data_IF_590284903254
#
_entry.id   IF_590284903254
#
_cell.length_a   1.000
_cell.length_b   1.000
_cell.length_c   1.000
_cell.angle_alpha   90.00
_cell.angle_beta   90.00
_cell.angle_gamma   90.00
#
_symmetry.space_group_name_H-M   'P 1'
#
loop_
_entity.id
_entity.type
_entity.pdbx_description
1 polymer ?
#
# COMPACT_ATOMS: atom_id res chain seq x y z
N UNK A 1 -3.60 -36.01 -22.90
CA UNK A 1 -3.13 -34.53 -22.93
C UNK A 1 -4.63 -34.39 -22.95
N UNK A 2 -5.09 -33.45 -21.35
CA UNK A 2 -6.14 -32.70 -22.05
C UNK A 2 -5.46 -31.12 -20.85
N UNK A 3 -5.41 -30.24 -21.60
CA UNK A 3 -4.97 -29.24 -21.29
C UNK A 3 -6.07 -28.01 -21.35
N UNK A 4 -7.13 -28.63 -20.61
CA UNK A 4 -8.66 -27.73 -20.73
C UNK A 4 -8.17 -26.27 -20.36
N UNK A 5 -7.26 -25.51 -21.27
CA UNK A 5 -7.17 -24.35 -20.68
C UNK A 5 -8.15 -22.52 -20.50
N UNK A 6 -9.36 -23.58 -19.88
CA UNK A 6 -9.94 -22.12 -19.67
C UNK A 6 -10.29 -21.88 -18.25
N UNK A 7 -10.07 -20.37 -17.66
CA UNK A 7 -9.65 -20.46 -16.40
C UNK A 7 -11.22 -20.70 -15.82
N UNK A 8 -11.20 -21.84 -15.02
CA UNK A 8 -12.91 -21.74 -14.01
C UNK A 8 -13.27 -20.84 -13.65
N UNK A 9 -14.17 -20.83 -13.25
CA UNK A 9 -14.85 -19.87 -12.76
C UNK A 9 -14.50 -18.99 -11.23
N UNK A 10 -14.12 -20.10 -10.71
CA UNK A 10 -13.63 -20.29 -9.18
C UNK A 10 -11.88 -19.51 -9.56
N UNK A 11 -11.01 -19.46 -10.58
CA UNK A 11 -10.04 -19.30 -10.75
C UNK A 11 -10.34 -17.67 -11.42
N UNK A 12 -11.21 -17.31 -12.22
CA UNK A 12 -11.32 -15.93 -12.60
C UNK A 12 -11.40 -15.05 -11.20
N UNK A 13 -12.61 -15.59 -9.95
CA UNK A 13 -13.12 -14.85 -9.31
C UNK A 13 -11.96 -14.63 -8.48
N UNK A 14 -10.35 -16.03 -7.63
CA UNK A 14 -9.34 -15.70 -7.26
C UNK A 14 -8.53 -14.33 -8.00
N UNK A 15 -8.36 -14.54 -9.00
CA UNK A 15 -7.83 -13.28 -9.78
C UNK A 15 -8.17 -11.88 -10.05
N UNK A 16 -9.85 -11.81 -9.77
CA UNK A 16 -10.34 -10.95 -9.56
C UNK A 16 -9.91 -10.02 -7.96
N UNK A 17 -10.66 -10.78 -6.99
CA UNK A 17 -9.73 -10.55 -5.74
C UNK A 17 -8.60 -10.45 -5.15
N UNK A 18 -7.47 -10.81 -5.58
CA UNK A 18 -5.97 -10.15 -5.68
C UNK A 18 -6.42 -9.33 -6.74
N UNK A 19 -6.39 -8.58 -7.49
CA UNK A 19 -6.72 -7.62 -8.57
C UNK A 19 -6.51 -6.16 -7.36
N UNK A 20 -8.15 -6.87 -6.82
CA UNK A 20 -8.83 -5.94 -6.45
C UNK A 20 -7.99 -4.83 -5.33
N UNK A 21 -7.42 -6.07 -4.16
CA UNK A 21 -6.35 -6.17 -2.94
C UNK A 21 -5.34 -5.36 -3.69
N UNK A 22 -4.44 -6.06 -4.55
CA UNK A 22 -2.94 -5.09 -5.13
C UNK A 22 -4.01 -3.57 -5.49
N UNK A 23 -4.69 -3.18 -5.96
CA UNK A 23 -5.03 -1.93 -6.10
C UNK A 23 -5.44 -1.01 -5.08
N UNK A 24 -6.21 -1.65 -3.88
CA UNK A 24 -5.97 -0.74 -2.84
C UNK A 24 -5.02 -0.48 -2.59
N UNK A 25 -4.24 -1.56 -2.12
CA UNK A 25 -2.98 -1.33 -1.61
C UNK A 25 -2.02 -0.66 -2.44
N UNK A 26 -1.94 -0.32 -3.60
CA UNK A 26 -1.52 0.64 -4.41
C UNK A 26 -1.87 2.08 -4.49
N UNK A 27 -3.64 1.69 -4.23
CA UNK A 27 -4.14 3.42 -3.61
C UNK A 27 -3.82 3.82 -2.57
N UNK A 28 -3.90 3.06 -1.86
CA UNK A 28 -3.57 3.72 -0.08
C UNK A 28 -2.05 4.06 -0.32
N UNK A 29 -0.98 3.41 -0.71
CA UNK A 29 0.40 3.59 -0.63
C UNK A 29 0.69 5.31 -1.76
N UNK A 30 -0.36 5.51 -2.82
CA UNK A 30 -0.39 6.90 -3.46
C UNK A 30 -1.25 7.84 -2.65
N UNK A 31 -1.95 7.23 -1.89
CA UNK A 31 -2.68 8.69 -1.18
C UNK A 31 -1.58 8.90 0.66
N UNK A 32 -0.63 8.04 1.14
CA UNK A 32 0.08 8.37 2.07
C UNK A 32 1.45 8.84 1.59
N UNK A 33 1.77 8.77 0.25
CA UNK A 33 3.00 9.21 -0.48
C UNK A 33 1.91 11.10 -0.72
N UNK A 34 1.56 10.94 -1.20
CA UNK A 34 0.71 12.52 -1.94
C UNK A 34 0.76 13.52 -0.40
N UNK A 35 0.08 12.88 0.97
CA UNK A 35 0.14 13.51 2.02
C UNK A 35 0.94 14.13 2.78
N UNK A 36 2.16 12.75 2.77
CA UNK A 36 3.81 13.44 3.09
C UNK A 36 3.94 13.97 1.87
N UNK A 37 4.06 14.38 0.89
CA UNK A 37 4.68 15.07 -0.66
C UNK A 37 3.90 16.39 0.14
N UNK A 38 2.95 16.46 0.38
CA UNK A 38 2.22 18.17 1.23
C UNK A 38 3.23 18.45 1.63
N UNK A 39 3.15 17.73 3.26
CA UNK A 39 4.42 18.01 4.23
C UNK A 39 5.41 18.73 3.84
N UNK A 40 6.31 17.50 3.35
CA UNK A 40 7.72 17.70 2.92
C UNK A 40 7.99 19.02 1.59
N UNK A 41 6.99 19.29 1.19
CA UNK A 41 7.08 20.05 -0.34
C UNK A 41 7.56 19.20 -2.00
N UNK A 42 8.44 17.89 -0.90
CA UNK A 42 9.26 17.03 -2.40
C UNK A 42 8.73 15.73 -2.52
N UNK A 43 9.12 15.30 -3.47
CA UNK A 43 8.67 13.88 -4.19
C UNK A 43 9.66 12.79 -3.46
N UNK A 44 11.08 13.24 -3.63
CA UNK A 44 12.18 12.54 -3.24
C UNK A 44 12.45 12.48 -1.76
N UNK A 45 11.85 13.72 -1.01
CA UNK A 45 11.92 13.15 0.45
C UNK A 45 10.58 12.07 0.86
N UNK A 46 9.78 11.98 0.29
CA UNK A 46 8.24 12.05 0.62
C UNK A 46 8.57 10.15 0.50
N UNK A 47 9.35 10.00 -0.93
CA UNK A 47 9.48 8.62 -1.34
C UNK A 47 10.98 7.93 -0.17
N UNK A 48 11.65 8.66 0.45
CA UNK A 48 12.49 8.32 1.34
C UNK A 48 11.59 8.36 2.41
N UNK A 49 10.98 9.16 3.25
CA UNK A 49 10.20 8.80 4.35
C UNK A 49 9.61 7.67 4.24
N UNK A 50 8.70 7.04 3.06
CA UNK A 50 7.96 5.82 2.44
C UNK A 50 8.68 4.64 3.05
N UNK A 51 9.74 4.49 2.95
CA UNK A 51 10.95 3.38 3.29
C UNK A 51 11.75 3.61 4.49
N UNK A 52 11.63 4.84 5.27
CA UNK A 52 12.34 4.86 6.70
C UNK A 52 11.66 4.63 7.86
N UNK A 53 12.25 3.64 8.82
CA UNK A 53 11.94 2.89 9.83
C UNK A 53 10.95 4.10 10.59
N UNK A 54 9.89 3.99 10.91
CA UNK A 54 8.67 4.76 11.76
C UNK A 54 8.96 3.68 13.24
N UNK A 55 9.91 4.93 14.09
CA UNK A 55 9.92 4.24 15.68
C UNK A 55 8.55 4.22 16.48
N UNK A 56 7.31 5.11 15.80
CA UNK A 56 6.04 4.72 16.39
C UNK A 56 5.58 2.91 16.44
N UNK A 57 6.26 2.61 15.05
CA UNK A 57 5.41 1.48 14.70
C UNK A 57 6.45 0.22 14.29
N UNK A 58 7.37 0.44 15.99
CA UNK A 58 8.31 -0.57 16.08
C UNK A 58 9.09 -0.76 14.93
N UNK A 59 9.87 0.41 14.42
CA UNK A 59 10.95 0.72 13.22
C UNK A 59 10.05 -0.08 12.09
N UNK A 60 8.55 -0.24 11.67
CA UNK A 60 8.51 -0.52 10.02
C UNK A 60 8.32 0.77 9.32
N UNK A 61 8.12 0.27 8.03
CA UNK A 61 8.43 1.47 7.03
C UNK A 61 6.88 1.99 6.94
N UNK A 62 6.64 3.28 6.22
CA UNK A 62 5.40 3.39 5.92
C UNK A 62 4.77 2.39 4.66
N UNK A 63 5.50 1.99 4.01
CA UNK A 63 5.20 1.24 2.59
C UNK A 63 5.07 -0.23 3.03
N UNK A 64 5.60 -0.64 4.28
CA UNK A 64 5.33 -2.10 4.87
C UNK A 64 3.80 -1.80 5.45
N UNK A 65 3.80 -0.81 6.44
CA UNK A 65 2.31 -0.23 7.23
C UNK A 65 1.27 -0.52 5.77
N UNK A 66 0.99 0.14 4.56
CA UNK A 66 0.48 0.06 3.91
C UNK A 66 -0.22 -1.81 3.36
N UNK A 67 1.21 -2.35 3.13
CA UNK A 67 1.04 -3.58 2.54
C UNK A 67 0.52 -4.52 4.24
N UNK A 68 0.53 -4.23 5.25
CA UNK A 68 -0.26 -4.48 6.03
C UNK A 68 -1.82 -4.53 6.53
N UNK A 69 -2.27 -3.29 5.52
CA UNK A 69 -3.21 -3.22 5.84
C UNK A 69 -3.96 -1.94 6.70
N UNK A 70 -2.70 -1.47 7.31
CA UNK A 70 -2.49 -0.55 8.29
C UNK A 70 -2.48 0.80 7.57
N UNK A 71 -2.97 1.49 7.04
CA UNK A 71 -2.74 2.77 6.04
C UNK A 71 -3.56 4.03 6.93
N UNK A 72 -4.97 3.73 7.87
CA UNK A 72 -5.58 4.18 8.58
C UNK A 72 -4.72 4.70 9.63
N UNK A 73 -3.67 4.07 10.46
CA UNK A 73 -2.88 4.04 11.30
C UNK A 73 -1.83 4.93 11.20
N UNK A 74 -1.37 4.87 9.94
CA UNK A 74 -0.63 6.00 8.95
C UNK A 74 -1.13 7.29 8.95
N UNK A 75 -2.22 7.01 8.14
CA UNK A 75 -3.49 8.51 8.43
C UNK A 75 -3.19 9.13 9.00
N UNK A 76 -3.78 8.24 10.25
CA UNK A 76 -4.08 9.38 11.88
C UNK A 76 -2.09 9.91 12.42
N UNK A 77 -1.42 8.96 12.42
CA UNK A 77 0.15 9.61 12.11
C UNK A 77 0.44 10.58 11.73
N UNK A 78 -0.07 11.06 10.31
CA UNK A 78 0.30 11.82 9.62
C UNK A 78 -0.35 13.06 10.03
N UNK A 79 -1.76 12.75 10.40
CA UNK A 79 -2.42 14.25 11.23
C UNK A 79 -2.44 14.81 11.91
N UNK A 80 -1.16 13.65 12.54
CA UNK A 80 -0.20 14.66 14.13
C UNK A 80 0.59 14.78 14.08
N UNK A 81 0.99 15.11 13.07
CA UNK A 81 2.80 15.71 12.76
C UNK A 81 2.60 17.36 12.46
#
# INVERSE_FOLDING_TARGET
MTKDGRPSLQGFEALRTRFQEQSRKAQAYYTIMHKMREIVGSDDAASEWMNEPLPKFDGKTAAQLVSDGRTDDLLSYIDSM
#
